data_IF_224909561262
#
_entry.id   IF_224909561262
#
_cell.length_a   1.000
_cell.length_b   1.000
_cell.length_c   1.000
_cell.angle_alpha   90.00
_cell.angle_beta   90.00
_cell.angle_gamma   90.00
#
_symmetry.space_group_name_H-M   'P 1'
#
loop_
_entity.id
_entity.type
_entity.pdbx_description
1 polymer ?
#
# COMPACT_ATOMS: atom_id res chain seq x y z
N UNK A 1 -50.46 60.72 11.44
CA UNK A 1 -48.85 60.15 11.02
C UNK A 1 -48.62 58.89 11.39
N UNK A 2 -48.21 58.68 12.92
CA UNK A 2 -47.56 57.46 13.68
C UNK A 2 -47.87 56.10 13.68
N UNK A 3 -49.40 56.09 13.51
CA UNK A 3 -49.89 54.74 13.17
C UNK A 3 -49.22 54.06 11.49
N UNK A 4 -49.09 54.69 10.55
CA UNK A 4 -48.56 54.24 9.28
C UNK A 4 -46.93 54.71 9.46
N UNK A 5 -46.04 55.14 9.89
CA UNK A 5 -44.56 55.04 10.53
C UNK A 5 -44.81 53.76 10.92
N UNK A 6 -45.06 52.98 12.09
CA UNK A 6 -45.31 51.37 13.12
C UNK A 6 -45.76 50.75 11.93
N UNK A 7 -46.32 51.18 10.13
CA UNK A 7 -46.75 49.70 9.69
C UNK A 7 -45.36 49.43 9.11
N UNK A 8 -44.87 50.83 8.31
CA UNK A 8 -43.73 50.68 7.49
C UNK A 8 -42.81 50.25 7.84
N UNK A 9 -42.52 50.29 9.43
CA UNK A 9 -41.04 49.53 9.84
C UNK A 9 -41.32 48.08 10.18
N UNK A 10 -42.97 47.38 10.81
CA UNK A 10 -42.98 46.18 10.89
C UNK A 10 -42.70 45.28 9.05
N UNK A 11 -43.13 46.20 8.38
CA UNK A 11 -42.79 45.42 7.04
C UNK A 11 -41.59 45.41 6.49
N UNK A 12 -40.89 46.60 6.03
CA UNK A 12 -39.76 46.26 6.32
C UNK A 12 -38.93 45.36 7.12
N UNK A 13 -38.86 45.65 8.34
CA UNK A 13 -38.50 43.94 9.25
C UNK A 13 -38.97 42.78 8.77
N UNK A 14 -40.50 42.54 8.45
CA UNK A 14 -40.85 41.53 7.70
C UNK A 14 -39.94 41.32 6.36
N UNK A 15 -40.14 41.86 5.79
CA UNK A 15 -39.28 41.63 4.51
C UNK A 15 -37.31 41.33 4.47
N UNK A 16 -36.71 42.33 5.41
CA UNK A 16 -35.67 41.94 6.20
C UNK A 16 -35.26 40.39 6.32
N UNK A 17 -36.11 40.00 7.55
CA UNK A 17 -35.84 39.42 7.43
C UNK A 17 -36.41 38.20 6.81
N UNK A 18 -37.43 38.40 5.95
CA UNK A 18 -37.75 37.22 5.04
C UNK A 18 -36.52 36.92 3.42
N UNK A 19 -36.00 37.91 3.13
CA UNK A 19 -34.31 37.99 2.85
C UNK A 19 -33.30 37.54 3.48
N UNK A 20 -33.41 37.66 4.59
CA UNK A 20 -32.09 36.97 5.35
C UNK A 20 -32.35 35.78 5.57
N UNK A 21 -33.61 35.21 5.57
CA UNK A 21 -33.85 33.88 5.66
C UNK A 21 -33.66 33.20 4.10
N UNK A 22 -34.65 33.75 3.42
CA UNK A 22 -34.06 33.27 1.47
C UNK A 22 -32.68 33.46 1.36
N UNK A 23 -31.83 34.22 2.32
CA UNK A 23 -30.35 34.10 1.57
C UNK A 23 -29.47 33.07 2.61
N UNK A 24 -30.16 32.63 3.43
CA UNK A 24 -28.74 30.76 4.05
C UNK A 24 -29.77 29.77 3.99
N UNK A 25 -30.52 29.40 3.05
CA UNK A 25 -30.81 28.19 2.50
C UNK A 25 -29.75 27.63 1.50
N UNK A 26 -28.80 28.17 1.56
CA UNK A 26 -27.28 27.57 0.67
C UNK A 26 -27.57 25.92 0.96
N UNK A 27 -28.87 25.07 0.66
CA UNK A 27 -28.66 24.05 0.65
C UNK A 27 -27.63 23.42 -0.69
N UNK A 28 -26.54 22.65 0.06
CA UNK A 28 -25.71 22.24 -0.99
C UNK A 28 -26.23 21.25 -1.84
N UNK A 29 -27.16 21.57 -3.18
CA UNK A 29 -27.93 20.61 -4.42
C UNK A 29 -26.32 20.07 -4.12
N UNK A 30 -26.18 18.71 -3.76
CA UNK A 30 -25.79 17.70 -4.82
C UNK A 30 -26.00 17.96 -6.38
N UNK A 31 -25.13 18.83 -7.57
CA UNK A 31 -25.49 18.12 -8.05
C UNK A 31 -26.11 17.13 -9.22
N UNK A 32 -27.40 17.44 -9.28
CA UNK A 32 -28.18 15.48 -9.88
C UNK A 32 -26.59 15.14 -10.77
N UNK A 33 -26.55 13.50 -10.14
CA UNK A 33 -25.56 12.77 -11.12
C UNK A 33 -25.63 13.18 -12.66
N UNK A 34 -27.31 13.33 -13.02
CA UNK A 34 -27.32 13.89 -14.27
C UNK A 34 -26.89 14.96 -14.81
N UNK A 35 -26.69 16.27 -14.03
CA UNK A 35 -26.46 17.02 -14.64
C UNK A 35 -24.70 16.82 -14.76
N UNK A 36 -24.15 16.31 -13.51
CA UNK A 36 -22.14 15.85 -14.11
C UNK A 36 -22.23 15.88 -15.03
N UNK A 37 -22.88 14.28 -15.46
CA UNK A 37 -22.14 13.53 -16.94
C UNK A 37 -22.89 14.64 -18.45
N UNK A 38 -23.84 15.64 -17.85
CA UNK A 38 -24.50 16.49 -19.24
C UNK A 38 -22.97 17.13 -19.37
N UNK A 39 -22.32 17.42 -17.74
CA UNK A 39 -20.56 18.43 -18.01
C UNK A 39 -19.79 18.02 -18.58
N UNK A 40 -20.09 16.13 -17.94
CA UNK A 40 -18.83 15.70 -18.42
C UNK A 40 -18.99 15.47 -20.37
N UNK A 41 -19.88 15.61 -20.79
CA UNK A 41 -20.06 15.45 -22.42
C UNK A 41 -20.37 16.50 -22.76
N UNK A 42 -20.05 17.65 -21.82
CA UNK A 42 -19.58 18.94 -23.01
C UNK A 42 -18.16 19.07 -22.76
N UNK A 43 -17.31 18.76 -21.76
CA UNK A 43 -16.20 18.77 -21.63
C UNK A 43 -15.30 18.11 -23.05
N UNK A 44 -15.83 16.69 -23.02
CA UNK A 44 -15.25 15.69 -24.18
C UNK A 44 -16.06 16.49 -25.26
N UNK A 45 -16.73 17.25 -25.70
CA UNK A 45 -17.56 17.73 -27.15
C UNK A 45 -16.55 18.72 -27.24
N UNK A 46 -16.13 19.38 -26.06
CA UNK A 46 -15.48 21.19 -26.12
C UNK A 46 -13.87 20.46 -26.82
N UNK A 47 -13.39 19.38 -25.99
CA UNK A 47 -12.24 19.13 -26.93
C UNK A 47 -11.95 18.67 -27.80
N UNK A 48 -13.08 17.78 -28.25
CA UNK A 48 -13.15 17.24 -29.57
C UNK A 48 -13.44 18.53 -30.74
N UNK A 49 -14.21 19.32 -30.25
CA UNK A 49 -14.04 20.40 -30.98
C UNK A 49 -13.25 21.27 -31.29
N UNK A 50 -12.62 21.77 -30.30
CA UNK A 50 -11.66 22.97 -30.23
C UNK A 50 -10.54 22.82 -30.26
N UNK A 51 -9.85 21.59 -29.90
CA UNK A 51 -8.42 21.29 -30.15
C UNK A 51 -7.90 21.09 -31.34
N UNK A 52 -6.44 21.68 -31.45
CA UNK A 52 -5.68 22.28 -32.45
C UNK A 52 -5.67 20.61 -33.29
N UNK A 53 -5.42 19.67 -33.23
CA UNK A 53 -5.10 18.63 -33.86
C UNK A 53 -6.47 16.73 -33.54
N UNK A 54 -6.30 16.35 -34.72
CA UNK A 54 -7.44 15.27 -34.78
C UNK A 54 -7.05 15.11 -33.31
N UNK A 55 -8.63 14.62 -32.44
CA UNK A 55 -8.47 14.12 -31.26
C UNK A 55 -8.65 12.36 -31.12
N UNK A 56 -7.65 11.78 -30.79
CA UNK A 56 -7.93 10.25 -30.95
C UNK A 56 -8.83 9.96 -29.75
N UNK A 57 -10.27 9.46 -29.32
CA UNK A 57 -11.43 9.43 -29.10
C UNK A 57 -11.03 8.36 -28.03
N UNK A 58 -10.82 7.15 -28.84
CA UNK A 58 -10.54 5.81 -27.80
C UNK A 58 -9.56 6.48 -26.76
N UNK A 59 -8.27 7.30 -26.98
CA UNK A 59 -7.43 7.19 -25.89
C UNK A 59 -7.72 8.37 -24.99
N UNK A 60 -8.79 9.40 -25.74
CA UNK A 60 -9.49 10.43 -24.75
C UNK A 60 -10.44 9.74 -23.61
N UNK A 61 -10.98 8.53 -24.07
CA UNK A 61 -12.12 8.06 -23.11
C UNK A 61 -11.52 6.89 -22.14
N UNK A 62 -10.09 6.28 -22.49
CA UNK A 62 -9.47 5.70 -21.51
C UNK A 62 -9.01 6.40 -20.63
N UNK A 63 -8.43 7.58 -20.41
CA UNK A 63 -7.99 8.88 -19.55
C UNK A 63 -9.24 8.94 -18.94
N UNK A 64 -10.13 9.29 -19.33
CA UNK A 64 -11.38 9.50 -18.58
C UNK A 64 -11.77 8.37 -17.54
N UNK A 65 -12.07 7.37 -17.89
CA UNK A 65 -11.92 5.96 -17.16
C UNK A 65 -11.40 5.74 -16.24
N UNK A 66 -9.90 6.10 -16.54
CA UNK A 66 -8.80 6.00 -15.63
C UNK A 66 -9.01 6.92 -14.53
N UNK A 67 -9.17 8.45 -14.99
CA UNK A 67 -9.09 9.03 -14.18
C UNK A 67 -10.57 8.89 -13.19
N UNK A 68 -11.16 8.41 -13.30
CA UNK A 68 -12.64 7.76 -12.50
C UNK A 68 -12.60 7.15 -11.84
N UNK A 69 -12.10 5.83 -12.29
CA UNK A 69 -11.77 4.94 -11.21
C UNK A 69 -10.50 5.43 -10.37
N UNK A 70 -8.84 5.94 -10.67
CA UNK A 70 -8.04 6.06 -9.93
C UNK A 70 -8.28 7.12 -8.82
N UNK A 71 -9.16 8.20 -9.20
CA UNK A 71 -9.15 9.31 -8.53
C UNK A 71 -10.03 8.48 -6.78
N UNK A 72 -10.63 7.55 -7.06
CA UNK A 72 -11.40 7.53 -6.24
C UNK A 72 -10.32 6.81 -4.63
N UNK A 73 -9.33 5.86 -5.23
CA UNK A 73 -8.64 5.46 -4.22
C UNK A 73 -7.41 5.13 -4.81
N UNK A 74 -6.17 5.74 -4.54
CA UNK A 74 -4.89 5.62 -5.09
C UNK A 74 -4.21 3.89 -5.05
N UNK A 75 -4.50 2.93 -4.90
CA UNK A 75 -4.84 2.01 -5.25
C UNK A 75 -5.91 1.17 -6.11
N UNK A 76 -6.94 1.68 -6.55
CA UNK A 76 -7.77 1.27 -7.71
C UNK A 76 -7.54 1.60 -9.21
N UNK A 77 -7.25 0.42 -10.32
CA UNK A 77 -6.69 0.51 -11.50
C UNK A 77 -7.81 0.57 -12.70
N UNK A 78 -7.86 1.25 -13.46
CA UNK A 78 -8.75 0.63 -14.72
C UNK A 78 -7.49 0.25 -15.48
N UNK A 79 -8.15 -0.97 -16.19
CA UNK A 79 -7.38 -1.59 -17.11
C UNK A 79 -8.09 -1.87 -18.77
N UNK A 80 -7.97 -1.36 -19.55
CA UNK A 80 -7.97 -1.63 -20.91
C UNK A 80 -8.27 -3.07 -21.09
N UNK A 81 -8.81 -3.10 -22.19
CA UNK A 81 -9.63 -4.80 -22.58
C UNK A 81 -8.06 -5.16 -23.15
N UNK A 82 -7.75 -4.49 -24.37
CA UNK A 82 -6.09 -5.30 -24.62
C UNK A 82 -4.99 -5.25 -23.94
N UNK A 83 -4.91 -4.50 -23.16
CA UNK A 83 -3.92 -4.44 -21.50
C UNK A 83 -4.16 -5.98 -20.75
N UNK A 84 -5.47 -6.00 -20.51
CA UNK A 84 -6.11 -7.32 -19.58
C UNK A 84 -5.20 -8.34 -20.43
N UNK A 85 -5.82 -8.16 -21.70
CA UNK A 85 -4.87 -9.53 -22.49
C UNK A 85 -3.85 -9.70 -22.45
N UNK A 86 -2.66 -8.90 -22.38
CA UNK A 86 -1.30 -8.66 -22.58
C UNK A 86 -0.87 -9.51 -20.97
N UNK A 87 -1.23 -8.77 -19.63
CA UNK A 87 -1.22 -9.17 -18.63
C UNK A 87 -1.49 -10.16 -17.93
N UNK A 88 -2.66 -10.52 -18.29
CA UNK A 88 -3.20 -11.79 -17.53
C UNK A 88 -2.32 -13.22 -17.48
N UNK A 89 -1.78 -13.73 -18.82
CA UNK A 89 -0.53 -14.95 -18.60
C UNK A 89 0.34 -14.00 -17.75
N UNK A 90 0.44 -12.91 -17.36
CA UNK A 90 1.66 -12.66 -16.71
C UNK A 90 1.55 -13.00 -15.15
N UNK A 91 0.31 -12.86 -14.75
CA UNK A 91 0.14 -12.76 -13.32
C UNK A 91 0.38 -14.08 -12.80
N UNK A 92 0.39 -15.52 -13.24
CA UNK A 92 0.81 -16.42 -12.93
C UNK A 92 2.00 -16.83 -12.85
N UNK A 93 3.58 -16.00 -13.65
CA UNK A 93 4.31 -16.03 -13.19
C UNK A 93 5.14 -15.48 -12.84
N UNK A 94 6.55 -16.95 -12.17
CA UNK A 94 7.30 -16.55 -11.01
C UNK A 94 8.63 -15.32 -11.65
N UNK A 95 8.80 -15.28 -12.58
CA UNK A 95 9.78 -14.75 -12.79
C UNK A 95 9.60 -12.97 -12.47
N UNK A 96 10.46 -12.35 -11.93
CA UNK A 96 10.05 -11.24 -11.87
C UNK A 96 11.59 -10.14 -12.36
N UNK A 97 11.55 -8.60 -11.93
CA UNK A 97 12.91 -8.19 -11.94
C UNK A 97 13.46 -7.36 -10.97
N UNK A 98 12.30 -7.83 -9.76
CA UNK A 98 13.18 -7.92 -8.66
C UNK A 98 12.66 -5.98 -7.80
N UNK A 99 11.98 -5.15 -8.23
CA UNK A 99 11.32 -3.86 -8.10
C UNK A 99 9.96 -4.20 -7.41
N UNK A 100 10.09 -3.23 -6.80
CA UNK A 100 8.80 -2.97 -5.87
C UNK A 100 8.46 -1.75 -6.30
N UNK A 101 7.04 -1.08 -6.60
CA UNK A 101 6.59 0.25 -7.39
C UNK A 101 5.22 0.43 -6.74
N UNK A 102 5.26 2.02 -6.47
CA UNK A 102 4.20 2.52 -6.27
C UNK A 102 3.99 3.40 -7.38
N UNK A 103 2.87 4.15 -7.66
CA UNK A 103 2.38 5.01 -8.65
C UNK A 103 2.81 6.99 -7.54
N UNK A 104 3.17 7.48 -8.61
CA UNK A 104 3.35 8.85 -7.39
C UNK A 104 3.48 9.65 -8.75
N UNK A 105 2.31 10.76 -9.39
CA UNK A 105 2.49 11.80 -10.12
C UNK A 105 2.19 11.28 -11.31
N UNK A 106 1.45 9.99 -11.58
CA UNK A 106 1.61 9.09 -12.35
C UNK A 106 2.37 7.94 -13.20
N UNK A 107 3.73 8.46 -12.56
CA UNK A 107 4.67 7.48 -12.96
C UNK A 107 4.63 6.16 -11.90
N UNK A 108 5.51 5.09 -12.38
CA UNK A 108 5.81 4.33 -11.37
C UNK A 108 7.35 4.53 -10.52
N UNK A 109 7.47 4.72 -9.22
CA UNK A 109 8.79 4.96 -8.60
C UNK A 109 8.80 3.62 -7.71
N UNK A 110 10.04 3.05 -8.16
CA UNK A 110 10.75 1.92 -7.08
C UNK A 110 10.93 2.48 -5.68
N UNK A 111 10.07 1.72 -5.07
CA UNK A 111 9.73 1.83 -3.18
C UNK A 111 10.86 0.64 -2.75
N UNK A 112 11.47 -0.40 -3.13
CA UNK A 112 12.33 -1.22 -2.65
C UNK A 112 12.82 -2.16 -4.07
N UNK A 113 13.76 -2.85 -3.89
CA UNK A 113 14.78 -3.52 -4.89
C UNK A 113 15.27 -4.68 -4.06
N UNK A 114 14.46 -5.77 -4.51
CA UNK A 114 15.19 -6.96 -3.88
C UNK A 114 16.34 -7.93 -4.05
N UNK A 115 16.99 -7.31 -2.84
CA UNK A 115 18.51 -8.55 -3.08
C UNK A 115 18.53 -9.58 -4.24
N UNK A 116 19.85 -9.84 -4.74
CA UNK A 116 19.86 -10.61 -5.48
C UNK A 116 19.21 -10.67 -7.23
N UNK A 117 18.96 -9.41 -7.10
CA UNK A 117 17.60 -9.20 -8.32
C UNK A 117 18.64 -8.59 -9.51
N UNK A 118 17.95 -8.77 -10.53
CA UNK A 118 18.67 -8.13 -11.77
C UNK A 118 18.98 -6.57 -12.03
N UNK A 119 17.44 -5.98 -10.97
CA UNK A 119 17.22 -4.57 -10.85
C UNK A 119 18.57 -4.11 -9.98
N UNK A 120 18.95 -4.60 -8.81
CA UNK A 120 19.66 -4.75 -7.86
C UNK A 120 21.73 -4.29 -8.67
N UNK A 121 21.55 -5.70 -9.68
CA UNK A 121 22.92 -5.47 -10.25
C UNK A 121 23.10 -4.48 -11.55
N UNK A 122 21.57 -3.74 -11.61
CA UNK A 122 22.07 -2.29 -12.55
C UNK A 122 22.11 -1.59 -11.70
N UNK A 123 22.23 -1.61 -10.25
CA UNK A 123 21.98 -0.34 -9.81
C UNK A 123 20.76 0.69 -9.73
N UNK A 124 19.70 0.07 -9.83
CA UNK A 124 18.42 0.38 -9.56
C UNK A 124 18.40 0.60 -7.56
N UNK A 125 17.88 1.44 -7.51
CA UNK A 125 17.35 2.14 -5.85
C UNK A 125 15.99 2.70 -5.54
N UNK A 126 15.75 2.89 -4.42
CA UNK A 126 14.36 3.53 -3.98
C UNK A 126 15.12 4.55 -4.32
N UNK A 127 13.60 5.27 -4.92
CA UNK A 127 13.42 6.32 -5.52
C UNK A 127 13.45 6.48 -6.81
N UNK A 128 14.20 5.19 -7.57
CA UNK A 128 14.23 5.54 -9.03
C UNK A 128 12.79 5.91 -9.91
N UNK A 129 12.75 6.35 -10.68
CA UNK A 129 11.43 6.58 -11.06
C UNK A 129 11.62 5.60 -12.63
N UNK A 130 10.94 4.87 -13.30
CA UNK A 130 10.44 4.00 -14.11
C UNK A 130 9.66 4.98 -14.93
N UNK A 131 10.13 5.23 -16.76
CA UNK A 131 9.13 6.21 -17.27
C UNK A 131 8.62 5.45 -18.12
N UNK A 132 9.13 3.90 -18.63
CA UNK A 132 8.60 2.86 -19.70
C UNK A 132 8.92 2.48 -19.00
N UNK A 133 7.99 0.97 -19.38
CA UNK A 133 8.34 -0.89 -19.47
C UNK A 133 7.47 -0.69 -20.92
N UNK A 134 8.87 -1.98 -21.73
CA UNK A 134 8.96 -2.28 -23.00
C UNK A 134 8.23 -1.37 -24.27
N UNK A 135 8.98 -0.24 -23.85
CA UNK A 135 8.47 0.95 -24.67
C UNK A 135 7.23 2.01 -24.55
N UNK A 136 6.33 0.99 -23.38
CA UNK A 136 5.02 2.02 -22.49
C UNK A 136 5.20 3.03 -21.75
N UNK A 137 5.29 3.89 -21.94
CA UNK A 137 4.77 4.91 -20.57
C UNK A 137 4.22 4.63 -19.46
N UNK A 138 4.86 4.89 -18.38
CA UNK A 138 4.12 4.64 -17.01
C UNK A 138 2.65 5.29 -16.53
N UNK A 139 3.09 6.47 -17.24
CA UNK A 139 1.70 7.35 -16.83
C UNK A 139 0.41 7.02 -18.00
N UNK A 140 0.45 6.38 -18.54
CA UNK A 140 -0.77 5.49 -19.34
C UNK A 140 -1.22 4.32 -19.08
N UNK A 141 -0.09 4.10 -18.08
CA UNK A 141 -0.37 2.94 -17.17
C UNK A 141 -1.40 2.37 -16.18
N UNK A 142 -2.16 1.91 -15.34
CA UNK A 142 -2.88 1.52 -14.04
C UNK A 142 -1.35 0.89 -13.12
N UNK A 143 -1.61 1.03 -12.16
CA UNK A 143 -0.82 0.90 -10.73
C UNK A 143 -0.78 -1.33 -10.89
N UNK A 144 -1.51 -1.44 -11.34
CA UNK A 144 -2.16 -3.20 -11.78
C UNK A 144 -1.14 -3.51 -12.77
N UNK A 145 -1.38 -2.37 -13.67
CA UNK A 145 -0.98 -3.08 -15.44
C UNK A 145 0.75 -2.84 -15.00
N UNK A 146 1.09 -2.38 -14.75
CA UNK A 146 3.04 -1.52 -14.21
C UNK A 146 3.22 -3.06 -13.57
N UNK A 147 2.47 -3.34 -12.42
CA UNK A 147 2.88 -4.79 -11.80
C UNK A 147 3.14 -5.66 -11.75
N UNK A 148 2.03 -6.09 -13.03
CA UNK A 148 1.88 -7.44 -13.76
C UNK A 148 2.85 -7.69 -15.15
N UNK A 149 2.86 -6.25 -15.26
CA UNK A 149 4.44 -5.94 -15.87
C UNK A 149 5.53 -6.40 -16.00
N UNK A 150 6.10 -6.19 -14.84
CA UNK A 150 7.51 -6.22 -14.27
C UNK A 150 7.22 -8.20 -13.42
N UNK A 151 6.30 -8.46 -13.96
CA UNK A 151 6.61 -10.49 -13.99
C UNK A 151 6.38 -10.89 -15.39
N UNK A 152 6.85 -11.73 -15.62
CA UNK A 152 7.42 -12.80 -17.12
C UNK A 152 7.77 -14.06 -16.83
N UNK A 153 8.08 -14.87 -17.79
CA UNK A 153 8.65 -16.03 -18.03
C UNK A 153 10.11 -15.99 -17.50
N UNK A 154 10.78 -16.65 -16.71
CA UNK A 154 12.13 -16.84 -16.33
C UNK A 154 13.12 -16.80 -17.41
N UNK A 155 14.16 -15.98 -17.59
CA UNK A 155 15.09 -15.63 -19.10
C UNK A 155 14.44 -14.90 -19.59
N UNK A 156 13.34 -14.89 -19.70
CA UNK A 156 12.87 -13.62 -21.08
C UNK A 156 13.05 -12.34 -20.87
N UNK A 157 13.17 -11.49 -21.75
CA UNK A 157 13.49 -10.18 -21.43
C UNK A 157 12.20 -8.84 -21.19
N UNK A 158 13.04 -8.13 -20.43
CA UNK A 158 11.91 -6.61 -20.11
C UNK A 158 13.14 -5.72 -20.63
N UNK A 159 12.56 -5.04 -21.08
CA UNK A 159 12.97 -3.04 -21.34
C UNK A 159 12.40 -2.46 -20.01
N UNK A 160 13.04 -1.44 -19.52
CA UNK A 160 12.92 -0.63 -18.73
C UNK A 160 13.55 0.83 -19.23
N UNK A 161 12.77 2.01 -18.94
CA UNK A 161 13.62 3.12 -19.03
C UNK A 161 13.15 3.98 -18.17
N UNK A 162 14.16 4.27 -17.25
CA UNK A 162 14.32 5.00 -15.86
C UNK A 162 15.29 5.85 -15.83
N UNK A 163 15.08 7.03 -14.96
CA UNK A 163 15.70 8.11 -15.09
C UNK A 163 17.16 8.08 -13.50
N UNK A 164 18.24 8.03 -14.51
CA UNK A 164 19.68 7.02 -13.30
C UNK A 164 19.71 8.81 -12.42
N UNK A 165 19.78 8.97 -11.45
CA UNK A 165 20.19 10.02 -10.88
C UNK A 165 21.60 10.34 -10.79
N UNK A 166 22.21 9.63 -11.08
CA UNK A 166 23.96 9.30 -10.77
C UNK A 166 24.08 9.93 -12.31
N UNK A 167 23.65 9.68 -13.25
CA UNK A 167 23.74 10.05 -14.89
C UNK A 167 22.90 11.74 -14.78
N UNK A 168 22.05 11.74 -14.38
CA UNK A 168 20.79 12.86 -14.46
C UNK A 168 20.07 12.75 -15.62
N UNK A 169 19.71 11.70 -16.14
CA UNK A 169 19.05 11.29 -17.52
C UNK A 169 18.66 10.28 -17.69
N UNK A 170 17.58 9.67 -18.51
CA UNK A 170 17.04 8.29 -19.06
C UNK A 170 18.06 7.57 -19.54
N UNK A 171 17.76 6.18 -18.97
CA UNK A 171 18.63 4.90 -19.44
C UNK A 171 17.64 4.18 -19.68
N UNK A 172 17.98 3.50 -21.17
CA UNK A 172 17.00 2.24 -21.26
C UNK A 172 18.22 0.89 -21.27
N UNK A 173 18.10 0.21 -19.94
CA UNK A 173 18.28 -1.34 -19.75
C UNK A 173 17.05 -1.83 -20.30
N UNK A 174 17.54 -3.71 -21.03
CA UNK A 174 17.16 -4.64 -20.89
C UNK A 174 17.51 -5.92 -19.81
N UNK A 175 16.79 -5.53 -18.97
CA UNK A 175 16.56 -7.05 -17.54
C UNK A 175 16.62 -8.43 -18.33
N UNK A 176 15.84 -9.16 -17.24
CA UNK A 176 15.44 -10.93 -17.76
C UNK A 176 15.10 -10.91 -16.36
N UNK A 177 13.25 -11.75 -16.41
CA UNK A 177 12.88 -11.87 -15.70
C UNK A 177 13.93 -12.95 -14.96
N UNK A 178 14.06 -13.13 -13.44
CA UNK A 178 14.42 -13.94 -12.40
C UNK A 178 13.44 -14.42 -11.46
N UNK A 179 13.49 -15.63 -11.23
CA UNK A 179 12.78 -16.43 -10.03
C UNK A 179 13.75 -15.91 -8.79
N UNK A 180 12.66 -14.85 -7.82
CA UNK A 180 13.39 -14.42 -6.61
C UNK A 180 12.94 -15.78 -5.54
N UNK A 181 13.64 -15.81 -4.55
CA UNK A 181 12.39 -16.53 -3.43
C UNK A 181 11.84 -15.39 -2.71
N UNK A 182 10.49 -15.57 -3.04
CA UNK A 182 9.39 -15.25 -2.07
C UNK A 182 9.90 -14.69 -1.07
N UNK A 183 10.72 -15.32 -0.07
CA UNK A 183 11.11 -15.40 1.20
C UNK A 183 12.52 -14.93 1.21
N UNK A 184 13.14 -13.57 0.98
CA UNK A 184 14.18 -13.42 1.67
C UNK A 184 14.51 -13.85 3.16
N UNK A 185 14.65 -15.49 3.32
CA UNK A 185 14.73 -15.92 5.38
C UNK A 185 16.41 -14.94 4.91
N UNK A 186 16.90 -13.48 5.07
CA UNK A 186 18.24 -13.57 4.99
C UNK A 186 18.75 -13.75 6.81
N UNK A 187 19.13 -14.86 6.87
CA UNK A 187 19.78 -15.51 8.22
C UNK A 187 20.47 -14.51 8.07
N UNK A 188 20.82 -13.16 8.72
CA UNK A 188 22.02 -12.71 9.16
C UNK A 188 22.36 -13.24 10.24
N UNK A 189 23.78 -14.47 10.04
CA UNK A 189 23.79 -14.58 11.09
C UNK A 189 25.78 -13.86 11.55
N UNK A 190 25.44 -12.95 12.04
CA UNK A 190 25.97 -11.65 12.84
C UNK A 190 25.42 -11.58 14.04
N UNK A 191 26.48 -12.28 14.94
CA UNK A 191 25.56 -12.19 16.21
C UNK A 191 24.44 -12.43 17.12
N UNK A 192 24.33 -13.51 16.27
CA UNK A 192 23.21 -14.22 17.12
C UNK A 192 21.89 -13.60 16.85
N UNK A 193 21.36 -12.69 15.80
CA UNK A 193 20.13 -12.04 15.70
C UNK A 193 19.67 -13.09 14.42
N UNK A 194 18.78 -12.95 14.17
CA UNK A 194 17.95 -13.82 12.95
C UNK A 194 17.12 -12.84 12.08
N UNK A 195 17.08 -12.49 10.53
CA UNK A 195 16.03 -11.80 10.34
C UNK A 195 15.26 -12.75 9.08
N UNK A 196 14.08 -12.82 9.66
CA UNK A 196 12.51 -13.08 8.87
C UNK A 196 12.21 -12.16 7.98
N UNK A 197 12.31 -11.69 6.54
CA UNK A 197 11.77 -10.84 5.98
C UNK A 197 9.80 -11.48 5.14
N UNK A 198 9.51 -10.83 5.80
CA UNK A 198 7.67 -11.20 4.79
C UNK A 198 7.53 -10.46 3.95
N UNK A 199 7.81 -10.77 2.49
CA UNK A 199 6.76 -9.93 1.56
C UNK A 199 5.55 -10.16 1.32
N UNK A 200 5.46 -11.60 1.27
CA UNK A 200 3.93 -12.02 0.92
C UNK A 200 3.43 -13.58 2.16
N UNK A 201 2.61 -13.44 2.33
CA UNK A 201 1.68 -14.60 3.55
C UNK A 201 1.21 -15.33 2.76
N UNK A 202 2.39 -16.40 2.16
CA UNK A 202 1.71 -17.74 1.06
C UNK A 202 1.61 -19.07 2.28
N UNK A 203 0.72 -20.07 1.99
CA UNK A 203 1.10 -21.31 2.81
C UNK A 203 2.38 -21.51 3.74
N UNK A 204 3.22 -21.61 2.58
CA UNK A 204 4.25 -21.61 2.89
C UNK A 204 5.68 -20.54 3.86
N UNK A 205 5.32 -19.95 3.77
CA UNK A 205 5.70 -18.79 5.47
C UNK A 205 5.02 -19.24 6.56
N UNK A 206 3.97 -19.73 6.52
CA UNK A 206 3.18 -20.05 8.21
C UNK A 206 4.34 -21.18 8.82
N UNK A 207 4.30 -22.30 7.95
CA UNK A 207 5.45 -23.31 8.15
C UNK A 207 6.82 -22.95 8.95
N UNK A 208 7.64 -22.31 7.79
CA UNK A 208 9.05 -21.81 7.87
C UNK A 208 8.99 -20.58 9.13
N UNK A 209 7.94 -19.99 9.27
CA UNK A 209 8.21 -18.77 10.14
C UNK A 209 8.30 -20.10 11.51
N UNK A 210 7.62 -20.62 11.71
CA UNK A 210 7.32 -21.56 12.85
C UNK A 210 8.66 -22.48 13.27
N UNK A 211 9.71 -22.77 12.38
CA UNK A 211 10.36 -23.68 12.65
C UNK A 211 11.76 -22.74 13.10
N UNK A 212 11.44 -21.13 12.46
CA UNK A 212 12.38 -20.03 12.26
C UNK A 212 12.17 -19.66 13.98
N UNK A 213 11.00 -19.30 14.70
CA UNK A 213 10.82 -18.34 15.83
C UNK A 213 11.23 -20.07 17.01
N UNK A 214 11.10 -21.05 16.70
CA UNK A 214 11.33 -22.00 17.76
C UNK A 214 12.83 -21.42 17.72
N UNK A 215 13.89 -21.11 17.23
CA UNK A 215 15.45 -21.22 17.80
C UNK A 215 15.52 -20.01 18.66
N UNK A 216 16.35 -20.69 19.85
CA UNK A 216 16.34 -19.12 20.96
C UNK A 216 16.91 -18.40 20.89
N UNK A 217 16.52 -17.12 19.65
CA UNK A 217 17.59 -15.99 19.59
C UNK A 217 16.08 -14.77 19.60
N UNK A 218 16.87 -13.46 20.04
CA UNK A 218 16.23 -12.38 19.19
C UNK A 218 15.51 -12.42 17.60
N UNK A 219 14.89 -12.05 17.02
CA UNK A 219 14.37 -12.75 16.18
C UNK A 219 13.82 -11.46 15.66
N UNK A 220 14.21 -10.74 14.40
CA UNK A 220 13.61 -9.95 13.56
C UNK A 220 12.74 -10.06 12.82
N UNK A 221 11.27 -9.77 12.94
CA UNK A 221 10.30 -10.00 11.81
C UNK A 221 10.42 -8.76 10.88
N UNK A 222 10.62 -8.58 9.43
CA UNK A 222 10.86 -7.46 8.40
C UNK A 222 9.65 -6.96 7.85
N UNK A 223 9.08 -6.60 8.19
CA UNK A 223 7.80 -5.99 7.11
C UNK A 223 7.95 -4.68 6.80
N UNK A 224 8.81 -4.39 6.45
CA UNK A 224 8.99 -2.99 5.85
C UNK A 224 8.37 -2.51 4.41
N UNK A 225 8.45 -3.72 3.55
CA UNK A 225 7.87 -3.87 1.98
C UNK A 225 6.82 -4.72 1.84
N UNK A 226 6.13 -5.22 2.97
CA UNK A 226 4.85 -5.98 3.04
C UNK A 226 3.75 -5.48 2.48
N UNK A 227 3.24 -5.75 1.01
CA UNK A 227 2.09 -5.18 0.54
C UNK A 227 1.12 -6.11 0.15
N UNK A 228 1.10 -7.68 0.50
CA UNK A 228 0.43 -8.23 0.72
C UNK A 228 -0.62 -8.45 1.03
N UNK A 229 -1.88 -9.13 0.35
CA UNK A 229 -3.53 -9.30 1.47
C UNK A 229 -3.62 -10.65 1.87
N UNK A 230 -2.99 -11.43 1.92
CA UNK A 230 -3.26 -12.74 2.54
C UNK A 230 -3.48 -12.67 3.96
N UNK A 231 -4.66 -12.35 4.77
CA UNK A 231 -4.96 -11.72 6.10
C UNK A 231 -5.04 -13.50 6.60
N UNK A 232 -5.91 -14.34 6.42
CA UNK A 232 -5.83 -15.50 7.05
C UNK A 232 -4.47 -15.85 7.16
N UNK A 233 -3.69 -16.01 6.62
CA UNK A 233 -2.47 -16.35 6.66
C UNK A 233 -1.24 -15.79 7.88
N UNK A 234 -1.49 -14.32 7.79
CA UNK A 234 -1.25 -13.11 8.70
C UNK A 234 -1.54 -13.57 9.91
N UNK A 235 -2.81 -13.83 10.04
CA UNK A 235 -3.58 -14.18 11.34
C UNK A 235 -3.25 -15.42 12.20
N UNK A 236 -2.81 -16.69 11.24
CA UNK A 236 -2.30 -18.10 11.54
C UNK A 236 -0.81 -17.42 12.60
N UNK A 237 -0.12 -16.47 11.74
CA UNK A 237 1.21 -16.16 12.22
C UNK A 237 1.06 -15.14 13.26
N UNK A 238 0.18 -14.31 13.43
CA UNK A 238 -0.26 -13.31 14.70
C UNK A 238 -0.58 -14.30 16.00
N UNK A 239 -1.30 -15.93 16.02
CA UNK A 239 -2.03 -16.49 17.06
C UNK A 239 -0.86 -17.24 17.37
N UNK A 240 -0.12 -17.51 16.43
CA UNK A 240 1.29 -18.14 16.81
C UNK A 240 1.97 -17.46 17.64
N UNK A 241 2.38 -16.52 17.00
CA UNK A 241 3.19 -15.48 17.72
C UNK A 241 2.54 -15.03 19.49
N UNK A 242 1.84 -14.75 19.51
CA UNK A 242 1.05 -14.28 20.53
C UNK A 242 0.30 -15.80 21.52
N UNK A 243 0.46 -16.53 20.44
CA UNK A 243 -0.04 -18.66 21.75
C UNK A 243 -1.64 -18.13 22.18
N UNK A 244 -2.34 -17.10 21.33
CA UNK A 244 -3.59 -17.08 21.65
C UNK A 244 -4.28 -16.46 20.08
N UNK A 245 -5.93 -16.96 20.57
CA UNK A 245 -7.27 -16.17 19.35
C UNK A 245 -6.52 -15.06 19.10
N UNK A 246 -6.33 -14.46 17.61
CA UNK A 246 -6.46 -13.44 17.36
C UNK A 246 -7.39 -13.29 16.04
N UNK A 247 -8.08 -12.05 16.05
CA UNK A 247 -9.19 -11.37 15.17
C UNK A 247 -8.74 -10.09 14.55
N UNK A 248 -9.50 -10.08 13.70
CA UNK A 248 -9.37 -9.02 12.35
C UNK A 248 -10.92 -8.96 12.14
N UNK A 249 -11.23 -7.48 11.33
CA UNK A 249 -12.42 -7.04 11.16
C UNK A 249 -12.33 -6.51 9.70
N UNK A 250 -13.10 -7.33 8.52
CA UNK A 250 -12.98 -7.15 7.12
C UNK A 250 -14.37 -6.02 7.00
N UNK A 251 -14.25 -4.83 7.04
CA UNK A 251 -15.36 -3.99 6.16
C UNK A 251 -15.68 -3.56 4.99
N UNK A 252 -16.64 -4.23 4.91
CA UNK A 252 -17.60 -4.32 3.23
C UNK A 252 -18.44 -2.99 3.03
N UNK A 253 -18.89 -2.52 2.05
CA UNK A 253 -20.57 -1.64 1.59
C UNK A 253 -21.62 -2.71 2.35
N UNK A 254 -21.84 -2.37 2.96
CA UNK A 254 -23.31 -2.49 3.94
C UNK A 254 -22.77 -3.90 5.11
N UNK A 255 -21.98 -4.23 5.20
CA UNK A 255 -21.28 -5.79 6.23
C UNK A 255 -20.18 -5.29 6.66
N UNK A 256 -20.54 -6.37 7.76
CA UNK A 256 -18.51 -5.89 8.56
C UNK A 256 -19.06 -7.86 9.11
N UNK A 257 -17.63 -8.05 8.74
CA UNK A 257 -16.91 -9.66 8.71
C UNK A 257 -16.05 -9.69 9.80
N UNK A 258 -16.16 -10.82 10.72
CA UNK A 258 -14.48 -10.77 11.97
C UNK A 258 -14.00 -12.03 11.42
N UNK A 259 -13.17 -11.70 10.93
CA UNK A 259 -11.67 -12.78 10.66
C UNK A 259 -11.05 -13.19 11.62
N UNK A 260 -10.79 -14.67 12.13
CA UNK A 260 -9.91 -15.37 13.40
C UNK A 260 -9.44 -16.32 12.75
N UNK A 261 -8.59 -16.35 13.71
CA UNK A 261 -7.13 -17.90 13.22
C UNK A 261 -7.21 -18.05 15.05
N UNK A 262 -6.52 -19.06 15.16
CA UNK A 262 -6.24 -20.15 16.24
C UNK A 262 -5.06 -20.54 15.71
N UNK A 263 -4.35 -20.87 17.35
CA UNK A 263 -2.96 -21.27 17.10
C UNK A 263 -3.50 -22.94 18.46
N UNK A 264 -2.55 -24.14 18.16
CA UNK A 264 -2.87 -25.00 19.40
C UNK A 264 -1.52 -24.53 20.35
N UNK A 265 -0.63 -23.91 20.02
CA UNK A 265 0.19 -22.95 20.76
C UNK A 265 -0.13 -22.00 22.07
N UNK A 266 0.00 -22.30 23.48
CA UNK A 266 -0.34 -21.89 24.26
C UNK A 266 0.08 -21.10 25.10
N UNK A 267 1.43 -21.27 24.33
CA UNK A 267 2.77 -20.09 25.23
C UNK A 267 2.72 -19.21 24.08
N UNK A 268 2.95 -17.53 24.58
CA UNK A 268 3.39 -16.42 23.01
C UNK A 268 4.81 -17.00 22.79
N UNK A 269 5.31 -17.38 21.20
CA UNK A 269 6.73 -17.93 21.17
C UNK A 269 7.87 -16.90 21.75
N UNK A 270 7.53 -15.75 21.84
CA UNK A 270 8.76 -15.07 22.78
C UNK A 270 8.11 -14.69 23.74
N UNK A 271 7.79 -15.01 24.73
CA UNK A 271 7.30 -14.65 26.05
C UNK A 271 8.71 -14.93 27.16
N UNK A 272 9.85 -15.23 26.49
CA UNK A 272 11.04 -15.46 27.35
C UNK A 272 12.58 -15.00 26.31
N UNK A 273 12.24 -14.47 24.81
CA UNK A 273 12.83 -14.19 24.03
C UNK A 273 12.36 -12.74 23.19
N UNK A 274 13.05 -12.11 22.70
CA UNK A 274 12.83 -10.75 21.52
C UNK A 274 12.54 -10.87 20.27
N UNK A 275 11.20 -10.18 19.82
CA UNK A 275 10.67 -10.24 18.69
C UNK A 275 10.92 -8.39 18.46
N UNK A 276 11.57 -7.92 17.32
CA UNK A 276 11.64 -6.67 16.66
C UNK A 276 11.04 -6.87 15.81
N UNK A 277 9.90 -6.47 15.35
CA UNK A 277 8.93 -5.72 13.92
C UNK A 277 9.03 -4.35 13.37
N UNK A 278 10.35 -4.84 12.05
CA UNK A 278 10.39 -3.83 11.35
C UNK A 278 9.24 -3.49 10.69
N UNK A 279 9.21 -1.81 10.59
CA UNK A 279 8.12 -1.34 9.36
C UNK A 279 8.37 0.33 8.90
N UNK A 280 8.08 0.40 7.73
CA UNK A 280 8.38 1.27 6.71
C UNK A 280 7.00 2.21 6.51
N UNK A 281 7.06 2.96 5.66
CA UNK A 281 5.86 3.81 5.23
C UNK A 281 5.47 2.85 3.97
N UNK A 282 6.27 1.89 3.37
CA UNK A 282 5.44 0.88 2.28
C UNK A 282 4.91 -0.27 3.39
N UNK A 283 4.83 -0.90 4.67
CA UNK A 283 4.27 -1.14 4.78
C UNK A 283 2.73 -1.42 5.41
N UNK A 284 2.08 -2.27 4.57
CA UNK A 284 0.50 -1.92 4.43
C UNK A 284 0.20 -3.24 4.37
N UNK A 285 -1.50 -3.37 4.18
CA UNK A 285 -2.10 -4.34 4.38
C UNK A 285 -1.86 -5.90 5.27
N UNK A 286 -1.76 -7.07 5.04
CA UNK A 286 -1.80 -8.31 5.85
C UNK A 286 -0.40 -7.49 6.85
N UNK A 287 0.55 -6.96 6.48
CA UNK A 287 1.93 -6.57 7.38
C UNK A 287 1.61 -5.31 8.30
N UNK A 288 0.40 -4.38 7.91
CA UNK A 288 0.24 -3.20 8.71
C UNK A 288 -0.86 -3.75 9.63
N UNK A 289 -2.10 -4.93 9.40
CA UNK A 289 -2.47 -5.84 10.62
C UNK A 289 -1.33 -6.29 11.66
N UNK A 290 -0.95 -7.16 10.97
CA UNK A 290 0.29 -7.95 12.24
C UNK A 290 1.43 -6.68 12.84
N UNK A 291 1.56 -5.97 12.01
CA UNK A 291 2.57 -4.96 13.01
C UNK A 291 1.31 -4.67 14.37
N UNK A 292 0.56 -4.07 13.87
CA UNK A 292 -0.93 -3.23 14.36
C UNK A 292 -1.76 -4.74 15.68
N UNK A 293 -1.15 -5.38 15.78
CA UNK A 293 -1.92 -6.70 16.50
C UNK A 293 -0.83 -7.33 17.49
N UNK A 294 0.51 -7.04 17.00
CA UNK A 294 1.84 -7.42 17.93
C UNK A 294 2.15 -6.54 18.85
N UNK A 295 1.84 -5.16 18.19
CA UNK A 295 1.97 -3.78 19.38
C UNK A 295 1.71 -3.81 20.47
N UNK A 296 2.54 -3.11 21.54
CA UNK A 296 2.17 -3.22 22.81
C UNK A 296 2.61 -4.61 23.15
N UNK A 297 2.46 -5.72 22.76
CA UNK A 297 2.52 -7.43 23.57
C UNK A 297 4.12 -7.60 24.37
N UNK A 298 4.13 -8.11 25.30
CA UNK A 298 5.07 -8.61 26.26
C UNK A 298 6.08 -8.80 24.62
N UNK A 299 7.78 -8.50 25.26
CA UNK A 299 8.56 -9.40 24.44
C UNK A 299 9.30 -8.76 23.15
N UNK A 300 7.79 -7.95 22.61
CA UNK A 300 7.74 -7.66 21.33
C UNK A 300 7.96 -6.18 21.16
N UNK A 301 8.84 -5.53 19.60
CA UNK A 301 9.40 -4.11 19.83
C UNK A 301 9.13 -3.59 18.30
N UNK A 302 8.07 -2.60 18.45
CA UNK A 302 8.11 -1.70 16.50
C UNK A 302 9.54 -1.05 16.34
N UNK A 303 9.97 -0.97 15.38
CA UNK A 303 11.26 -0.27 15.16
C UNK A 303 11.09 0.11 13.69
N UNK A 304 11.23 1.25 13.32
CA UNK A 304 11.18 1.71 11.87
C UNK A 304 10.27 2.94 11.92
N UNK A 305 9.91 3.07 10.59
CA UNK A 305 8.81 4.29 10.18
C UNK A 305 7.74 3.98 10.51
N UNK A 306 6.36 5.03 10.84
CA UNK A 306 5.26 4.85 10.46
C UNK A 306 4.63 4.10 9.22
N UNK A 307 3.64 2.98 9.65
CA UNK A 307 3.06 2.56 8.05
C UNK A 307 2.07 3.24 7.41
N UNK A 308 2.25 2.73 6.30
CA UNK A 308 1.16 3.70 5.13
C UNK A 308 -0.35 4.22 5.71
N UNK A 309 -0.80 3.81 6.46
CA UNK A 309 -2.35 3.80 7.11
C UNK A 309 -3.01 2.84 6.24
N UNK A 310 -2.87 2.19 4.82
CA UNK A 310 -3.83 1.54 4.05
C UNK A 310 -3.90 -0.30 4.51
N UNK A 311 -5.24 -0.46 4.47
CA UNK A 311 -5.16 -2.44 4.97
C UNK A 311 -6.76 -2.82 4.24
N UNK A 312 -6.40 -3.26 2.89
CA UNK A 312 -7.66 -3.42 1.98
C UNK A 312 -7.72 -4.47 1.04
N UNK A 313 -8.49 -4.65 0.90
CA UNK A 313 -8.59 -5.80 -0.38
C UNK A 313 -9.40 -5.31 -1.92
N UNK A 314 -8.99 -6.02 -2.67
CA UNK A 314 -9.62 -5.29 -4.06
C UNK A 314 -10.65 -6.41 -4.86
N UNK A 315 -10.82 -6.12 -5.44
CA UNK A 315 -11.36 -7.19 -6.78
C UNK A 315 -11.55 -6.90 -7.75
N UNK A 316 -11.19 -7.67 -8.94
CA UNK A 316 -11.32 -7.28 -10.20
C UNK A 316 -12.50 -7.45 -11.41
N UNK A 317 -13.55 -6.59 -11.17
CA UNK A 317 -14.56 -6.18 -12.17
C UNK A 317 -14.01 -6.31 -14.03
N UNK A 318 -15.36 -6.95 -14.07
CA UNK A 318 -15.17 -7.05 -15.74
C UNK A 318 -16.10 -5.80 -16.24
N UNK A 319 -15.99 -4.65 -16.91
CA UNK A 319 -17.11 -3.61 -17.45
C UNK A 319 -17.56 -4.29 -18.81
N UNK A 320 -18.59 -3.40 -19.26
CA UNK A 320 -19.02 -4.24 -20.67
C UNK A 320 -18.33 -4.02 -21.82
N UNK A 321 -17.38 -2.75 -22.07
CA UNK A 321 -16.73 -2.28 -22.69
C UNK A 321 -15.40 -3.92 -22.87
N UNK A 322 -15.14 -4.75 -22.01
CA UNK A 322 -14.52 -5.88 -22.07
C UNK A 322 -13.17 -5.19 -21.02
N UNK A 323 -13.48 -4.39 -20.85
CA UNK A 323 -12.36 -3.25 -19.80
C UNK A 323 -12.38 -4.02 -18.25
N UNK A 324 -11.21 -3.86 -17.38
CA UNK A 324 -11.19 -4.82 -16.19
C UNK A 324 -11.30 -2.69 -15.10
N UNK A 325 -12.38 -2.86 -14.05
CA UNK A 325 -11.66 -1.92 -12.73
C UNK A 325 -11.13 -2.81 -11.75
N UNK A 326 -10.00 -2.52 -11.26
CA UNK A 326 -9.45 -3.12 -9.48
C UNK A 326 -10.05 -2.54 -8.31
N UNK A 327 -10.81 -2.52 -7.93
CA UNK A 327 -11.41 -1.84 -7.14
C UNK A 327 -11.24 -2.28 -5.42
N UNK A 328 -10.92 -1.63 -4.82
CA UNK A 328 -10.90 -1.70 -3.05
C UNK A 328 -12.16 -1.65 -2.46
N UNK A 329 -13.04 -3.26 -2.22
CA UNK A 329 -13.74 -3.46 -1.63
C UNK A 329 -14.15 -3.45 -0.41
N UNK A 330 -13.31 -4.18 0.22
CA UNK A 330 -12.79 -4.03 1.43
C UNK A 330 -12.11 -3.33 2.29
N UNK A 331 -11.91 -2.84 3.53
CA UNK A 331 -11.23 -2.46 4.56
C UNK A 331 -10.91 -2.81 5.91
N UNK A 332 -9.42 -3.58 6.41
CA UNK A 332 -8.96 -4.02 7.11
C UNK A 332 -8.73 -3.40 8.86
N UNK A 333 -9.58 -3.42 9.69
CA UNK A 333 -8.95 -2.92 11.10
C UNK A 333 -8.52 -3.91 12.05
N UNK A 334 -7.35 -3.49 12.83
CA UNK A 334 -7.13 -2.60 13.31
C UNK A 334 -6.43 -0.98 12.65
N UNK A 335 -6.66 -0.88 11.42
CA UNK A 335 -5.68 0.19 10.57
C UNK A 335 -6.56 1.31 10.73
N UNK A 336 -5.77 2.60 11.14
CA UNK A 336 -6.14 4.05 10.50
C UNK A 336 -5.25 4.78 9.55
N UNK A 337 -5.95 5.61 9.32
CA UNK A 337 -5.61 6.39 7.83
C UNK A 337 -4.39 7.10 7.98
N UNK A 338 -3.89 7.15 9.28
CA UNK A 338 -2.34 8.12 9.72
C UNK A 338 -1.54 6.67 10.19
N UNK A 339 -1.60 5.92 9.88
CA UNK A 339 -0.32 4.70 9.88
C UNK A 339 -0.12 4.59 11.47
N UNK A 340 0.36 2.95 11.50
CA UNK A 340 0.88 2.71 12.55
C UNK A 340 2.42 3.62 13.07
N UNK A 341 1.99 4.16 13.98
CA UNK A 341 3.45 4.78 14.94
C UNK A 341 4.58 3.64 15.55
N UNK A 342 5.68 3.09 15.10
CA UNK A 342 6.47 2.33 15.59
C UNK A 342 6.76 2.66 16.88
N UNK A 343 7.42 1.60 18.18
CA UNK A 343 7.95 1.51 19.67
C UNK A 343 9.17 2.77 19.49
N UNK A 344 9.93 1.89 18.62
CA UNK A 344 11.08 2.82 18.39
C UNK A 344 11.30 3.74 16.95
N UNK A 345 11.09 5.05 16.93
CA UNK A 345 11.59 5.31 15.14
C UNK A 345 13.00 5.24 15.26
N UNK A 346 13.04 4.66 13.89
CA UNK A 346 14.51 4.73 12.89
C UNK A 346 14.05 4.87 11.89
N UNK A 347 15.18 5.41 10.72
CA UNK A 347 15.08 5.27 9.59
C UNK A 347 16.45 3.98 9.48
N UNK A 348 16.24 2.56 8.62
CA UNK A 348 16.69 1.54 8.70
C UNK A 348 16.78 0.86 7.55
N UNK A 349 18.02 1.04 6.77
CA UNK A 349 18.43 0.59 5.66
C UNK A 349 18.72 -1.06 5.76
N UNK A 350 18.59 -1.42 4.52
CA UNK A 350 19.12 -3.16 5.09
C UNK A 350 20.46 -3.66 5.55
N UNK A 351 21.30 -2.75 4.98
CA UNK A 351 22.81 -2.93 5.48
C UNK A 351 23.05 -2.70 7.18
N UNK A 352 21.79 -1.74 7.63
CA UNK A 352 22.16 -1.37 8.99
C UNK A 352 21.32 -2.07 9.93
N UNK A 353 20.32 -3.03 9.36
CA UNK A 353 19.62 -3.78 10.14
C UNK A 353 20.18 -4.31 11.58
N UNK A 354 21.29 -5.27 11.53
CA UNK A 354 22.32 -5.94 12.61
C UNK A 354 22.12 -4.82 14.02
N UNK A 355 23.33 -4.03 13.18
CA UNK A 355 23.90 -3.14 13.76
C UNK A 355 22.82 -1.93 14.93
N UNK A 356 21.39 -1.68 14.03
CA UNK A 356 20.85 -0.76 15.05
C UNK A 356 19.72 -1.87 16.25
N UNK A 357 19.76 -3.01 15.49
CA UNK A 357 18.74 -3.83 17.04
C UNK A 357 19.98 -4.41 17.83
N UNK A 358 20.95 -4.44 17.60
CA UNK A 358 22.14 -4.61 18.34
C UNK A 358 22.30 -3.86 19.58
N UNK A 359 22.50 -2.00 19.21
CA UNK A 359 22.33 -0.99 19.70
C UNK A 359 20.97 -0.84 20.68
N UNK A 360 19.95 -1.57 20.30
CA UNK A 360 18.54 -1.27 21.15
C UNK A 360 18.39 -2.42 22.43
N UNK A 361 18.98 -3.35 21.81
CA UNK A 361 19.97 -4.92 22.97
C UNK A 361 20.28 -4.25 23.85
N UNK A 362 21.88 -3.83 23.77
CA UNK A 362 22.65 -3.28 24.18
C UNK A 362 22.20 -1.96 25.45
N UNK A 363 20.96 -1.24 25.10
CA UNK A 363 20.75 0.03 26.07
C UNK A 363 19.54 -0.89 26.12
N UNK A 364 18.96 -1.64 26.40
CA UNK A 364 17.55 -1.92 27.12
C UNK A 364 18.56 -2.81 28.40
N UNK A 365 19.87 -3.52 28.31
CA UNK A 365 20.64 -4.11 29.15
C UNK A 365 21.06 -3.16 30.14
N UNK A 366 21.64 -2.33 29.79
CA UNK A 366 22.24 -0.71 30.50
C UNK A 366 21.09 -0.84 31.57
N UNK A 367 19.72 -0.18 30.88
CA UNK A 367 18.94 -0.02 31.93
C UNK A 367 18.21 -0.79 32.97
N UNK A 368 18.32 -2.12 32.59
CA UNK A 368 18.28 -3.23 33.64
C UNK A 368 19.07 -3.92 34.65
N UNK A 369 20.52 -2.63 34.17
CA UNK A 369 21.41 -3.13 35.15
C UNK A 369 21.38 -1.99 36.43
N UNK A 370 20.82 -0.82 35.56
CA UNK A 370 21.27 0.52 36.74
C UNK A 370 19.90 0.68 38.07
N UNK A 371 19.02 0.27 37.56
CA UNK A 371 17.96 0.01 38.28
C UNK A 371 18.03 -0.83 39.28
N UNK A 372 18.96 -2.10 39.28
CA UNK A 372 19.09 -3.30 40.57
C UNK A 372 20.41 -2.78 40.95
N UNK A 373 21.05 -1.29 41.09
CA UNK A 373 21.96 -0.76 41.64
C UNK A 373 21.43 0.07 42.16
N UNK A 374 20.71 0.37 41.93
CA UNK A 374 19.74 1.58 42.82
C UNK A 374 18.76 1.36 43.80
N UNK A 375 18.33 -0.06 44.47
CA UNK A 375 17.57 -0.81 45.44
C UNK A 375 18.79 -1.32 45.42
#
# INVERSE_FOLDING_TARGET
>A
MLKRLVQLTVILTVVAIATAVGISNHEKKHADAYDAFGVFARVYNIVKARYVEPVDEAKAMEGAYRGAVESVFDQNSYIPANIMEKIRPRLKEKGQVGIRVIKRGGYAQVVHVIPGSEAEKAGIVAGTVIQKINGKYTWDLSLFSIKAMLKGPVGKPINLTYYSMDKGKDEDHTFQYKELDPIPVSVYSMEKLSTFRIESFSDEIVGRFSEYAAKEKPVILDLRYTQDSHYLNMLKIAAFILGEKVTATARLKGAVKTLTARTSEKTPSFAHSRLFVLTSGFTMNAGAVLANLLKGKPGITLVGTRTSGKAFGTEILQLDDGAYAELATVFYSPITKEGLKPDVRSYIDDSEVADKINNLLKKEATKTNGNKTAA
#
